data_IF_488327683570
#
_entry.id   IF_488327683570
#
_cell.length_a   1.000
_cell.length_b   1.000
_cell.length_c   1.000
_cell.angle_alpha   90.00
_cell.angle_beta   90.00
_cell.angle_gamma   90.00
#
_symmetry.space_group_name_H-M   'P 1'
#
loop_
_entity.id
_entity.type
_entity.pdbx_description
1 polymer ?
#
# COMPACT_ATOMS: atom_id res chain seq x y z
N UNK A 1 32.84 -3.54 -4.70
CA UNK A 1 31.08 -3.44 -4.82
C UNK A 1 31.07 -3.31 -6.31
N UNK A 2 30.80 -3.88 -7.01
CA UNK A 2 30.30 -3.45 -8.55
C UNK A 2 28.86 -2.64 -8.68
N UNK A 3 28.81 -1.54 -9.75
CA UNK A 3 27.77 -1.42 -10.12
C UNK A 3 26.32 -2.33 -9.92
N UNK A 4 26.52 -3.38 -10.34
CA UNK A 4 25.30 -4.36 -10.48
C UNK A 4 25.23 -4.77 -8.84
N UNK A 5 25.86 -5.60 -7.86
CA UNK A 5 25.90 -5.51 -6.24
C UNK A 5 25.12 -4.29 -5.88
N UNK A 6 24.98 -2.77 -5.94
CA UNK A 6 24.04 -1.49 -5.80
C UNK A 6 22.66 -2.21 -6.30
N UNK A 7 22.91 -2.59 -6.94
CA UNK A 7 21.54 -2.42 -7.74
C UNK A 7 21.00 -4.05 -8.10
N UNK A 8 21.60 -5.20 -7.32
CA UNK A 8 20.75 -5.78 -6.51
C UNK A 8 20.15 -5.50 -5.48
N UNK A 9 20.86 -4.83 -4.17
CA UNK A 9 20.46 -4.76 -3.37
C UNK A 9 19.20 -3.44 -3.32
N UNK A 10 19.40 -2.80 -4.32
CA UNK A 10 17.83 -1.73 -5.17
C UNK A 10 16.85 -2.34 -5.25
N UNK A 11 16.62 -3.68 -5.39
CA UNK A 11 15.61 -4.95 -6.48
C UNK A 11 15.95 -5.81 -5.29
N UNK A 12 16.78 -6.03 -4.21
CA UNK A 12 16.42 -6.71 -3.61
C UNK A 12 15.17 -6.77 -2.79
N UNK A 13 14.42 -5.87 -2.91
CA UNK A 13 13.23 -6.03 -1.90
C UNK A 13 12.07 -5.99 -2.20
N UNK A 14 12.10 -6.88 -3.55
CA UNK A 14 10.72 -8.05 -3.66
C UNK A 14 9.69 -7.37 -4.17
N UNK A 15 10.33 -6.87 -5.28
CA UNK A 15 9.29 -6.12 -6.29
C UNK A 15 9.72 -6.60 -7.49
N UNK A 16 9.36 -7.42 -8.40
CA UNK A 16 9.34 -8.21 -9.59
C UNK A 16 8.91 -6.97 -10.97
N UNK A 17 8.52 -6.08 -10.34
CA UNK A 17 7.68 -5.35 -11.31
C UNK A 17 8.53 -4.23 -11.51
N UNK A 18 9.28 -3.88 -10.85
CA UNK A 18 10.62 -2.38 -10.40
C UNK A 18 11.86 -3.47 -11.36
N UNK A 19 12.07 -4.64 -11.38
CA UNK A 19 13.19 -4.72 -11.91
C UNK A 19 12.69 -5.39 -13.51
N UNK A 20 11.75 -5.54 -13.65
CA UNK A 20 10.83 -5.69 -15.28
C UNK A 20 10.90 -4.60 -15.86
N UNK A 21 10.68 -3.51 -15.06
CA UNK A 21 10.48 -2.36 -16.23
C UNK A 21 12.08 -1.95 -16.11
N UNK A 22 12.53 -1.49 -14.88
CA UNK A 22 14.07 -1.50 -15.28
C UNK A 22 14.79 -1.93 -16.41
N UNK A 23 14.60 -3.66 -16.34
CA UNK A 23 15.16 -4.29 -17.67
C UNK A 23 14.67 -4.12 -19.22
N UNK A 24 13.28 -4.48 -19.04
CA UNK A 24 12.76 -3.42 -20.38
C UNK A 24 13.18 -2.25 -21.04
N UNK A 25 13.07 -1.58 -19.96
CA UNK A 25 13.87 0.00 -20.22
C UNK A 25 15.44 -0.33 -20.49
N UNK A 26 16.21 -0.87 -20.00
CA UNK A 26 16.94 -1.14 -20.40
C UNK A 26 17.79 -1.80 -21.63
N UNK A 27 16.89 -3.01 -21.57
CA UNK A 27 16.70 -3.35 -23.84
C UNK A 27 16.68 -2.37 -24.66
N UNK A 28 15.05 -1.55 -24.48
CA UNK A 28 14.95 -0.50 -25.63
C UNK A 28 15.91 1.08 -25.55
N UNK A 29 16.25 1.28 -24.09
CA UNK A 29 16.88 2.42 -24.18
C UNK A 29 17.98 2.68 -25.36
N UNK A 30 17.98 4.32 -25.56
CA UNK A 30 18.98 4.80 -26.65
C UNK A 30 20.47 4.80 -25.69
N UNK A 31 22.11 5.29 -26.66
CA UNK A 31 23.00 5.76 -25.74
C UNK A 31 22.62 6.56 -24.79
N UNK A 32 21.83 7.19 -24.49
CA UNK A 32 21.74 8.38 -23.88
C UNK A 32 20.96 7.81 -22.27
N UNK A 33 20.20 6.46 -22.57
CA UNK A 33 19.67 5.86 -21.47
C UNK A 33 18.06 6.39 -21.24
N UNK A 34 17.61 6.88 -22.57
CA UNK A 34 16.00 7.33 -23.20
C UNK A 34 15.45 6.51 -23.78
N UNK A 35 14.05 6.05 -23.72
CA UNK A 35 13.11 5.90 -24.84
C UNK A 35 11.83 6.35 -24.46
N UNK A 36 10.80 5.54 -25.30
CA UNK A 36 9.61 6.39 -25.41
C UNK A 36 8.44 5.76 -25.01
N UNK A 37 7.87 6.39 -23.78
CA UNK A 37 6.82 5.70 -22.56
C UNK A 37 6.42 4.64 -23.63
N UNK A 38 5.09 4.69 -24.68
CA UNK A 38 4.74 4.20 -25.67
C UNK A 38 6.05 2.29 -25.21
N UNK A 39 6.89 2.68 -26.35
CA UNK A 39 7.93 1.59 -26.16
C UNK A 39 8.16 0.52 -25.66
N UNK A 40 8.16 1.84 -23.95
CA UNK A 40 8.03 0.82 -22.34
C UNK A 40 7.13 0.11 -22.52
N UNK A 41 5.85 0.79 -22.75
CA UNK A 41 4.47 -0.20 -21.91
C UNK A 41 4.70 -1.37 -23.00
N UNK A 42 5.06 -1.47 -24.41
CA UNK A 42 5.11 -2.70 -25.31
C UNK A 42 6.28 -3.88 -24.29
N UNK A 43 7.77 -3.38 -24.65
CA UNK A 43 8.77 -3.74 -23.87
C UNK A 43 8.05 -4.63 -22.56
N UNK A 44 7.57 -3.94 -21.64
CA UNK A 44 7.37 -4.19 -20.05
C UNK A 44 6.41 -5.38 -20.03
N UNK A 45 5.23 -4.91 -21.35
CA UNK A 45 4.29 -6.34 -21.36
C UNK A 45 4.89 -7.64 -22.08
N UNK A 46 5.96 -7.27 -22.81
CA UNK A 46 6.68 -8.76 -23.41
C UNK A 46 7.27 -9.09 -22.35
N UNK A 47 7.79 -8.94 -21.57
CA UNK A 47 8.55 -9.35 -20.67
C UNK A 47 7.74 -9.92 -19.44
N UNK A 48 6.88 -9.34 -18.89
CA UNK A 48 5.85 -9.57 -18.20
C UNK A 48 5.08 -10.38 -18.79
N UNK A 49 4.72 -10.70 -20.01
CA UNK A 49 4.22 -12.09 -20.45
C UNK A 49 4.88 -13.67 -20.53
N UNK A 50 6.66 -13.31 -20.92
CA UNK A 50 7.34 -14.26 -20.68
C UNK A 50 7.57 -14.89 -19.41
N UNK A 51 7.77 -14.07 -18.18
CA UNK A 51 7.75 -14.31 -16.97
C UNK A 51 6.19 -14.86 -16.44
N UNK A 52 5.59 -14.49 -16.95
CA UNK A 52 4.10 -15.48 -16.53
C UNK A 52 4.18 -16.89 -17.11
N UNK A 53 4.71 -17.34 -18.51
CA UNK A 53 4.55 -18.38 -19.02
C UNK A 53 5.94 -19.56 -18.42
N UNK A 54 6.50 -18.45 -17.98
CA UNK A 54 8.28 -19.47 -17.12
C UNK A 54 7.11 -20.00 -15.90
N UNK A 55 6.53 -19.11 -14.97
CA UNK A 55 6.00 -18.87 -13.88
C UNK A 55 4.53 -20.24 -13.82
N UNK A 56 3.83 -20.49 -14.74
CA UNK A 56 2.53 -21.23 -15.18
C UNK A 56 2.83 -22.64 -15.78
N UNK A 57 4.07 -23.24 -16.75
CA UNK A 57 4.54 -24.19 -17.01
C UNK A 57 3.47 -24.41 -18.19
N UNK A 58 2.33 -23.80 -18.31
CA UNK A 58 1.42 -23.57 -19.39
C UNK A 58 0.22 -22.51 -19.42
N UNK A 59 0.31 -21.61 -20.01
CA UNK A 59 -0.85 -20.41 -20.62
C UNK A 59 -1.63 -20.75 -21.18
N UNK A 60 -3.19 -20.82 -20.99
CA UNK A 60 -4.35 -20.64 -21.52
C UNK A 60 -5.00 -18.90 -21.57
N UNK A 61 -4.40 -18.45 -20.77
CA UNK A 61 -5.31 -16.79 -20.70
C UNK A 61 -4.43 -15.56 -20.63
N UNK A 62 -2.37 -16.04 -20.89
CA UNK A 62 -1.90 -14.54 -20.63
C UNK A 62 -2.38 -13.66 -21.67
N UNK A 63 -2.98 -13.60 -22.59
CA UNK A 63 -3.55 -13.01 -23.79
C UNK A 63 -4.11 -12.10 -23.46
N UNK A 64 -4.76 -11.40 -22.30
CA UNK A 64 -5.63 -10.47 -21.44
C UNK A 64 -5.12 -9.37 -21.79
N UNK A 65 -3.70 -9.15 -21.31
CA UNK A 65 -3.18 -7.72 -20.71
C UNK A 65 -2.64 -7.16 -22.48
N UNK A 66 -3.44 -6.03 -22.11
CA UNK A 66 -3.18 -5.35 -23.31
C UNK A 66 -1.93 -4.17 -23.07
N UNK A 67 -1.62 -3.55 -24.19
CA UNK A 67 -0.44 -2.69 -24.17
C UNK A 67 -1.50 -1.30 -23.22
N UNK A 68 -2.14 -1.14 -23.22
CA UNK A 68 -2.80 0.33 -22.81
C UNK A 68 -3.04 -0.31 -21.25
N UNK A 69 -3.15 -1.44 -20.44
CA UNK A 69 -3.17 -2.23 -19.51
C UNK A 69 -1.68 -1.71 -18.82
N UNK A 70 -1.02 -2.43 -19.60
CA UNK A 70 0.82 -2.04 -19.22
C UNK A 70 1.12 -0.92 -19.27
N UNK A 71 0.88 0.27 -19.86
CA UNK A 71 0.72 1.35 -19.70
C UNK A 71 0.72 1.79 -18.38
N UNK A 72 -1.07 1.62 -18.51
CA UNK A 72 -1.28 2.25 -16.66
C UNK A 72 -0.90 1.89 -15.74
N UNK A 73 -0.57 0.56 -15.82
CA UNK A 73 0.16 0.49 -14.91
C UNK A 73 1.61 0.59 -14.68
N UNK A 74 2.28 0.69 -15.51
CA UNK A 74 3.64 1.58 -15.63
C UNK A 74 3.44 2.40 -14.75
N UNK A 75 2.87 3.17 -15.48
CA UNK A 75 2.39 4.71 -15.09
C UNK A 75 2.02 5.46 -13.66
N UNK A 76 1.57 4.54 -13.47
CA UNK A 76 0.73 4.71 -12.07
C UNK A 76 1.53 3.60 -10.63
N UNK A 77 1.52 2.99 -10.90
CA UNK A 77 2.51 1.81 -9.94
C UNK A 77 3.70 1.36 -10.08
N UNK A 78 4.56 1.64 -11.20
CA UNK A 78 6.37 1.16 -11.28
C UNK A 78 6.86 2.22 -11.53
N UNK A 79 6.63 3.34 -12.61
CA UNK A 79 8.03 4.56 -12.86
C UNK A 79 7.50 5.34 -11.88
N UNK A 80 6.85 5.84 -11.39
CA UNK A 80 7.40 6.91 -10.24
C UNK A 80 8.27 6.39 -8.55
N UNK A 81 7.72 5.09 -8.72
CA UNK A 81 8.79 4.38 -7.70
C UNK A 81 10.04 4.24 -7.92
N UNK A 82 10.63 3.70 -9.76
CA UNK A 82 11.73 3.87 -10.15
C UNK A 82 12.33 5.43 -9.91
N UNK A 83 11.55 6.22 -9.86
CA UNK A 83 12.22 7.87 -10.14
C UNK A 83 12.34 7.91 -9.11
N UNK A 84 11.32 7.66 -7.43
CA UNK A 84 11.40 7.83 -6.34
C UNK A 84 12.81 7.03 -5.60
N UNK A 85 13.83 6.02 -6.42
CA UNK A 85 14.60 4.92 -6.51
C UNK A 85 16.15 5.71 -6.96
N UNK A 86 15.63 7.17 -7.66
CA UNK A 86 16.84 7.80 -8.36
C UNK A 86 17.21 6.79 -9.50
N UNK A 87 16.03 5.34 -9.80
CA UNK A 87 16.56 4.71 -11.17
C UNK A 87 16.30 5.54 -12.43
N UNK A 88 15.38 6.29 -12.36
CA UNK A 88 14.48 7.09 -13.56
C UNK A 88 14.22 8.71 -13.37
N UNK A 89 14.36 9.80 -14.29
CA UNK A 89 14.06 10.83 -14.47
C UNK A 89 12.80 10.79 -15.40
N UNK A 90 11.54 11.18 -14.73
CA UNK A 90 10.40 11.23 -15.14
C UNK A 90 10.38 13.09 -15.42
N UNK A 91 10.12 13.27 -16.70
CA UNK A 91 9.60 14.64 -17.50
C UNK A 91 8.29 14.51 -16.40
N UNK A 92 8.34 16.23 -15.70
CA UNK A 92 6.88 16.52 -14.90
C UNK A 92 6.04 16.86 -16.53
N UNK A 93 4.57 16.43 -15.79
CA UNK A 93 3.27 15.84 -16.66
C UNK A 93 3.29 14.69 -17.46
N UNK A 94 4.82 13.72 -17.61
CA UNK A 94 4.57 12.67 -18.71
C UNK A 94 3.70 11.84 -18.76
N UNK A 95 2.94 11.46 -17.77
CA UNK A 95 2.05 9.86 -17.60
C UNK A 95 1.29 10.33 -18.91
N UNK A 96 0.95 11.02 -18.89
CA UNK A 96 -0.28 10.58 -20.41
C UNK A 96 -0.20 10.84 -21.73
N UNK A 97 1.40 11.18 -22.09
CA UNK A 97 1.75 11.29 -23.84
C UNK A 97 2.56 10.15 -24.30
N UNK A 98 3.11 10.25 -25.04
CA UNK A 98 4.60 9.80 -25.90
C UNK A 98 5.73 10.70 -25.29
N UNK A 99 5.98 10.20 -24.13
CA UNK A 99 7.11 11.18 -23.41
C UNK A 99 8.53 10.64 -23.34
N UNK A 100 9.34 10.68 -23.52
CA UNK A 100 10.65 10.14 -22.93
C UNK A 100 10.86 9.41 -21.63
N UNK A 101 11.07 8.38 -21.11
CA UNK A 101 11.16 8.13 -20.15
C UNK A 101 13.42 7.97 -20.15
N UNK A 102 13.47 8.51 -19.04
CA UNK A 102 15.30 8.09 -18.91
C UNK A 102 15.61 7.98 -18.15
N UNK A 103 17.25 6.89 -17.61
CA UNK A 103 17.55 6.64 -16.60
C UNK A 103 17.77 7.91 -15.67
N UNK A 104 18.28 8.08 -14.61
CA UNK A 104 19.11 9.43 -13.74
C UNK A 104 20.47 8.67 -14.40
N UNK A 105 21.16 9.53 -14.52
CA UNK A 105 22.17 9.78 -15.32
C UNK A 105 23.64 9.34 -14.49
N UNK A 106 23.12 9.17 -12.91
CA UNK A 106 24.05 8.38 -12.12
C UNK A 106 23.90 6.73 -12.39
N UNK A 107 22.88 6.62 -12.75
CA UNK A 107 22.40 5.61 -12.55
C UNK A 107 22.71 4.77 -13.71
N UNK A 108 22.56 5.44 -14.97
CA UNK A 108 23.01 4.75 -15.93
C UNK A 108 24.17 5.04 -16.61
N UNK A 109 25.29 5.82 -15.78
CA UNK A 109 26.49 5.60 -15.57
C UNK A 109 27.08 4.60 -15.14
N UNK A 110 26.57 3.90 -13.92
CA UNK A 110 26.95 2.77 -13.23
C UNK A 110 26.45 1.40 -13.76
N UNK A 111 25.60 1.48 -14.77
CA UNK A 111 25.35 0.24 -15.67
C UNK A 111 26.67 -0.19 -16.81
N UNK A 112 26.57 -1.48 -16.68
CA UNK A 112 27.88 -2.15 -17.25
C UNK A 112 27.46 -1.58 -18.94
N UNK A 113 29.18 -1.71 -19.59
CA UNK A 113 28.95 -1.30 -21.12
C UNK A 113 28.11 -2.08 -21.73
N UNK A 114 28.11 -3.52 -21.63
CA UNK A 114 27.11 -4.24 -22.27
C UNK A 114 26.10 -4.32 -21.74
N UNK A 115 25.20 -3.70 -22.11
CA UNK A 115 23.27 -3.45 -22.19
C UNK A 115 22.50 -4.79 -22.04
N UNK A 116 22.99 -5.45 -22.73
CA UNK A 116 22.42 -6.59 -23.02
C UNK A 116 22.40 -7.50 -21.82
N UNK A 117 23.61 -7.48 -21.51
CA UNK A 117 23.79 -8.48 -20.20
C UNK A 117 23.36 -7.46 -19.05
N UNK A 118 23.01 -5.78 -19.09
CA UNK A 118 22.87 -5.43 -17.90
C UNK A 118 21.26 -5.63 -17.70
N UNK A 119 20.52 -5.89 -18.98
CA UNK A 119 18.81 -5.83 -19.01
C UNK A 119 18.51 -7.32 -18.40
N UNK A 120 19.50 -8.49 -19.31
CA UNK A 120 19.07 -10.02 -18.95
C UNK A 120 19.69 -10.30 -17.13
N UNK A 121 20.55 -9.81 -16.62
CA UNK A 121 20.58 -9.04 -14.98
C UNK A 121 19.25 -8.78 -14.48
N UNK A 122 18.76 -7.60 -14.76
CA UNK A 122 17.65 -7.25 -13.74
C UNK A 122 16.01 -8.13 -14.48
N UNK A 123 16.17 -8.37 -15.39
CA UNK A 123 15.23 -9.48 -15.89
C UNK A 123 15.32 -11.01 -15.48
N UNK A 124 16.70 -11.37 -14.92
CA UNK A 124 16.62 -12.65 -14.27
C UNK A 124 16.35 -12.30 -12.58
N UNK A 125 16.40 -11.13 -12.26
CA UNK A 125 16.20 -10.67 -10.87
C UNK A 125 14.69 -10.70 -10.80
N UNK A 126 13.60 -10.57 -12.07
CA UNK A 126 12.56 -10.74 -11.45
C UNK A 126 11.83 -11.77 -11.64
N UNK A 127 12.65 -12.92 -12.78
CA UNK A 127 12.26 -14.32 -12.37
C UNK A 127 12.79 -15.19 -11.01
N UNK A 128 13.40 -14.40 -10.52
CA UNK A 128 14.43 -15.48 -9.05
C UNK A 128 13.20 -14.60 -8.06
N UNK A 129 12.95 -13.18 -7.96
CA UNK A 129 11.57 -13.24 -7.33
C UNK A 129 10.35 -13.90 -7.40
N UNK A 130 10.26 -13.67 -8.93
CA UNK A 130 8.90 -14.75 -8.69
C UNK A 130 8.67 -15.92 -8.19
N UNK A 131 9.63 -16.97 -8.55
CA UNK A 131 10.40 -18.01 -8.22
C UNK A 131 10.51 -18.54 -6.46
N UNK A 132 10.62 -17.07 -6.01
CA UNK A 132 10.52 -17.49 -4.81
C UNK A 132 9.45 -17.01 -4.14
N UNK A 133 8.65 -16.17 -5.15
CA UNK A 133 7.18 -16.23 -4.61
C UNK A 133 5.94 -17.55 -4.55
N UNK A 134 6.62 -18.53 -5.83
CA UNK A 134 5.57 -19.60 -5.63
C UNK A 134 6.18 -20.79 -5.24
N UNK A 135 7.06 -20.99 -4.26
CA UNK A 135 7.52 -21.69 -3.54
C UNK A 135 7.23 -21.75 -1.82
N UNK A 136 6.55 -20.81 -1.69
CA UNK A 136 5.78 -20.46 -0.33
C UNK A 136 4.55 -20.82 -0.61
N UNK A 137 3.75 -21.59 -1.11
CA UNK A 137 2.33 -21.90 -0.99
C UNK A 137 2.07 -21.79 0.58
N UNK A 138 0.93 -20.83 0.86
CA UNK A 138 0.60 -20.84 1.77
C UNK A 138 0.41 -19.67 2.71
N UNK A 139 2.14 -18.92 3.09
CA UNK A 139 2.52 -17.68 3.89
C UNK A 139 3.02 -16.39 3.08
N UNK A 140 2.18 -15.56 2.96
CA UNK A 140 3.15 -14.37 2.47
C UNK A 140 4.14 -14.25 3.14
N UNK A 141 5.46 -14.26 2.98
CA UNK A 141 7.07 -14.09 3.65
C UNK A 141 6.64 -12.63 4.29
N UNK A 142 6.34 -12.60 5.52
CA UNK A 142 6.43 -11.49 6.40
C UNK A 142 7.93 -10.74 5.86
N UNK A 143 8.24 -9.34 5.82
CA UNK A 143 9.50 -9.02 5.45
C UNK A 143 10.55 -9.23 7.15
N UNK A 144 11.52 -10.35 6.89
CA UNK A 144 11.91 -10.48 7.64
C UNK A 144 12.97 -9.85 8.46
N UNK A 145 12.91 -8.95 9.34
CA UNK A 145 13.17 -7.65 9.65
C UNK A 145 12.58 -6.42 9.32
N UNK A 146 11.25 -6.00 8.74
CA UNK A 146 10.29 -5.58 9.03
C UNK A 146 9.63 -4.97 10.39
N UNK A 147 9.47 -3.69 10.61
CA UNK A 147 8.57 -3.40 11.85
C UNK A 147 7.35 -4.30 11.89
N UNK A 148 7.27 -4.04 13.46
CA UNK A 148 5.41 -5.06 13.87
C UNK A 148 5.10 -4.07 14.52
N UNK A 149 3.87 -4.14 14.57
CA UNK A 149 2.56 -3.43 15.36
C UNK A 149 1.87 -4.61 15.71
N UNK A 150 1.92 -5.05 17.04
CA UNK A 150 1.30 -6.20 17.96
C UNK A 150 0.30 -5.87 19.26
N UNK A 151 -0.51 -6.29 18.75
CA UNK A 151 -1.95 -6.75 20.47
C UNK A 151 -1.98 -7.65 20.84
N UNK A 152 -1.41 -7.61 22.09
CA UNK A 152 -2.04 -9.23 22.85
C UNK A 152 -2.90 -9.06 23.33
N UNK A 153 -4.00 -9.99 24.06
CA UNK A 153 -5.45 -10.28 24.67
C UNK A 153 -5.89 -8.91 25.44
N UNK A 154 -6.10 -8.19 24.40
CA UNK A 154 -6.87 -6.76 24.91
C UNK A 154 -8.05 -6.94 25.26
N UNK A 155 -8.57 -6.24 26.35
CA UNK A 155 -9.72 -6.36 26.74
C UNK A 155 -10.17 -5.04 27.30
N UNK A 156 -11.29 -4.48 27.11
CA UNK A 156 -12.28 -2.90 27.43
C UNK A 156 -13.71 -3.42 27.67
N UNK A 157 -13.91 -2.90 28.65
CA UNK A 157 -15.16 -2.45 29.63
C UNK A 157 -16.20 -1.34 29.68
N UNK A 158 -17.14 -1.33 29.42
CA UNK A 158 -17.99 0.04 29.86
C UNK A 158 -19.27 -0.36 30.81
N UNK A 159 -18.99 0.22 31.76
CA UNK A 159 -19.97 0.11 32.98
C UNK A 159 -20.36 -1.71 32.68
N UNK A 160 -19.21 -2.57 33.17
CA UNK A 160 -19.45 -3.88 33.46
C UNK A 160 -19.62 -4.69 32.11
N UNK A 161 -19.78 -4.25 31.05
CA UNK A 161 -20.13 -4.70 29.81
C UNK A 161 -18.91 -4.79 29.13
N UNK A 162 -18.42 -5.85 28.78
CA UNK A 162 -16.86 -6.25 27.89
C UNK A 162 -17.37 -5.82 26.59
N UNK A 163 -16.60 -4.94 25.96
CA UNK A 163 -16.94 -4.43 24.56
C UNK A 163 -15.85 -4.99 23.92
N UNK A 164 -14.73 -5.35 24.20
CA UNK A 164 -13.35 -5.85 24.03
C UNK A 164 -13.13 -7.57 24.46
N UNK A 165 -12.83 -8.42 24.62
CA UNK A 165 -12.95 -9.54 24.97
C UNK A 165 -11.95 -10.62 24.42
N UNK A 166 -10.58 -10.32 24.82
CA UNK A 166 -9.64 -10.96 24.50
C UNK A 166 -8.95 -11.01 22.88
N UNK A 167 -8.67 -9.59 22.25
CA UNK A 167 -8.72 -9.33 20.84
C UNK A 167 -7.18 -9.29 20.79
N UNK A 168 -6.81 -10.47 19.97
CA UNK A 168 -4.93 -10.04 19.55
C UNK A 168 -4.78 -9.82 18.05
N UNK A 169 -4.43 -8.74 17.82
CA UNK A 169 -3.61 -8.82 16.26
C UNK A 169 -2.55 -8.50 16.47
N UNK A 170 -2.29 -8.82 14.93
CA UNK A 170 -0.52 -8.47 14.48
C UNK A 170 -0.41 -7.86 13.06
N UNK A 171 0.27 -6.93 12.52
CA UNK A 171 0.38 -6.21 11.64
C UNK A 171 1.71 -5.78 11.29
N UNK A 172 2.33 -6.52 10.35
CA UNK A 172 3.95 -6.30 9.38
C UNK A 172 3.81 -5.14 8.63
N UNK A 173 4.98 -4.16 8.85
CA UNK A 173 5.47 -3.44 7.71
C UNK A 173 5.58 -4.10 5.94
N UNK A 174 4.58 -3.09 5.55
CA UNK A 174 4.18 -3.45 4.56
C UNK A 174 2.79 -4.54 3.93
N UNK A 175 2.45 -4.33 4.99
CA UNK A 175 1.21 -5.19 4.95
C UNK A 175 -0.16 -4.57 5.03
N UNK A 176 -0.89 -5.18 4.01
CA UNK A 176 -2.66 -4.02 4.34
C UNK A 176 -3.54 -5.12 5.32
N UNK A 177 -3.43 -5.38 6.64
CA UNK A 177 -4.95 -5.85 7.51
C UNK A 177 -6.19 -5.15 7.44
N UNK A 178 -7.18 -6.07 7.28
CA UNK A 178 -8.39 -5.70 7.79
C UNK A 178 -9.26 -6.26 9.37
N UNK A 179 -9.62 -5.14 9.85
CA UNK A 179 -10.63 -5.93 11.07
C UNK A 179 -12.00 -5.28 10.96
N UNK A 180 -12.32 -6.75 10.62
CA UNK A 180 -14.09 -6.33 9.78
C UNK A 180 -14.75 -7.26 11.01
N UNK A 181 -15.74 -7.19 10.84
CA UNK A 181 -17.06 -7.91 12.02
C UNK A 181 -18.16 -6.86 11.81
N UNK A 182 -19.25 -6.83 12.05
CA UNK A 182 -20.98 -6.90 12.20
C UNK A 182 -20.64 -5.35 13.43
N UNK A 183 -21.30 -4.60 12.80
CA UNK A 183 -22.14 -3.19 14.18
C UNK A 183 -21.45 -3.94 15.72
N UNK A 184 -21.16 -3.03 16.78
CA UNK A 184 -20.71 -3.81 18.08
C UNK A 184 -20.34 -4.53 18.13
N UNK A 185 -19.05 -5.21 17.21
CA UNK A 185 -18.10 -5.80 17.26
C UNK A 185 -17.34 -5.86 18.24
N UNK A 186 -16.76 -4.55 18.46
CA UNK A 186 -15.57 -4.08 19.35
C UNK A 186 -14.61 -3.31 18.30
N UNK A 187 -14.86 -3.58 17.09
CA UNK A 187 -14.16 -2.92 15.91
C UNK A 187 -13.43 -1.66 16.22
N UNK A 188 -13.91 -0.82 16.47
CA UNK A 188 -13.77 0.70 16.76
C UNK A 188 -12.88 1.30 18.04
N UNK A 189 -13.09 0.15 18.79
CA UNK A 189 -12.86 0.18 20.25
C UNK A 189 -11.27 -0.89 20.60
N UNK A 190 -11.51 -1.63 19.77
CA UNK A 190 -10.18 -2.45 19.57
C UNK A 190 -8.79 -1.10 18.92
N UNK A 191 -9.69 -1.00 17.33
CA UNK A 191 -8.90 0.52 16.70
C UNK A 191 -8.01 1.38 17.75
N UNK A 192 -9.42 1.99 18.55
CA UNK A 192 -8.49 2.93 19.47
C UNK A 192 -7.91 2.82 20.81
N UNK A 193 -7.47 2.12 20.77
CA UNK A 193 -6.79 0.73 21.80
C UNK A 193 -5.23 1.05 20.99
N UNK A 194 -5.49 0.50 20.00
CA UNK A 194 -4.34 0.35 19.57
C UNK A 194 -3.56 2.13 18.98
N UNK A 195 -4.53 2.80 18.54
CA UNK A 195 -3.90 4.06 18.17
C UNK A 195 -3.44 5.24 19.59
N UNK A 196 -4.61 3.92 20.54
CA UNK A 196 -3.47 5.19 21.83
C UNK A 196 -5.05 5.91 22.17
N UNK A 197 -6.06 6.31 21.44
CA UNK A 197 -6.86 7.10 22.03
C UNK A 197 -7.78 6.46 22.87
N UNK A 198 -7.93 5.10 23.50
CA UNK A 198 -8.33 4.87 24.70
C UNK A 198 -7.48 3.67 25.44
N UNK A 199 -7.09 3.82 26.62
CA UNK A 199 -6.43 2.64 27.23
C UNK A 199 -7.17 1.01 27.15
N UNK A 200 -6.67 0.19 27.05
CA UNK A 200 -6.88 -1.08 27.27
C UNK A 200 -7.04 -1.14 28.76
N UNK A 201 -8.25 -1.94 29.33
CA UNK A 201 -7.91 -2.34 30.80
C UNK A 201 -7.35 -4.12 31.02
N UNK A 202 -6.75 -4.33 30.20
CA UNK A 202 -6.04 -5.62 30.27
C UNK A 202 -5.54 -5.91 28.90
N UNK A 203 -4.47 -6.30 28.76
CA UNK A 203 -3.53 -6.46 27.50
C UNK A 203 -2.33 -5.67 27.14
N UNK A 204 -1.29 -6.28 25.95
CA UNK A 204 -0.64 -5.29 25.76
C UNK A 204 -0.80 -5.03 24.07
N UNK A 205 0.09 -3.95 23.85
CA UNK A 205 0.12 -3.53 22.49
C UNK A 205 1.27 -3.18 22.52
N UNK A 206 2.59 -3.73 21.40
CA UNK A 206 3.63 -3.80 21.48
C UNK A 206 4.02 -3.13 19.45
N UNK A 207 5.16 -2.58 19.78
CA UNK A 207 5.84 -1.65 18.50
C UNK A 207 6.97 -2.41 18.33
N UNK A 208 7.52 -3.04 17.84
CA UNK A 208 9.09 -3.54 17.64
C UNK A 208 9.39 -4.42 18.94
N UNK A 209 8.69 -5.25 19.22
CA UNK A 209 8.74 -6.07 21.14
C UNK A 209 8.62 -4.89 21.90
N UNK A 210 8.81 -3.02 21.81
CA UNK A 210 8.60 -2.31 22.60
C UNK A 210 6.97 -2.45 23.07
N UNK A 211 6.72 -2.26 24.32
CA UNK A 211 5.66 -2.24 25.17
C UNK A 211 5.24 -0.53 24.91
N UNK A 212 4.01 -0.41 23.95
CA UNK A 212 3.64 0.93 24.22
C UNK A 212 2.50 1.32 24.39
N UNK A 213 1.70 0.64 25.40
CA UNK A 213 0.57 0.31 25.76
C UNK A 213 -0.12 1.83 26.64
N UNK A 214 1.19 1.78 27.62
CA UNK A 214 0.52 3.08 27.94
C UNK A 214 1.09 4.64 27.82
N UNK A 215 1.59 4.00 26.36
CA UNK A 215 1.59 5.53 25.82
C UNK A 215 0.40 6.07 24.75
N UNK A 216 0.20 7.18 25.11
CA UNK A 216 -0.91 8.17 24.36
C UNK A 216 -0.51 8.57 22.84
N UNK A 217 -1.57 8.81 22.04
CA UNK A 217 -1.79 8.56 20.59
C UNK A 217 -0.57 9.69 20.14
N UNK A 218 -0.32 10.72 20.78
CA UNK A 218 1.14 11.76 20.52
C UNK A 218 2.25 11.17 20.27
N UNK A 219 2.40 10.55 21.30
CA UNK A 219 3.81 9.37 21.48
C UNK A 219 4.13 7.92 20.65
N UNK A 220 2.99 7.56 20.25
CA UNK A 220 2.62 6.57 18.94
C UNK A 220 2.79 6.86 17.77
N UNK A 221 2.38 7.98 17.17
CA UNK A 221 2.32 9.18 16.10
C UNK A 221 3.99 9.51 16.32
N UNK A 222 4.57 9.89 17.45
CA UNK A 222 6.32 9.93 17.21
C UNK A 222 7.19 8.87 16.79
N UNK A 223 6.08 7.56 17.47
CA UNK A 223 7.06 6.51 17.33
C UNK A 223 6.70 5.63 15.81
N UNK A 224 6.05 5.93 14.73
CA UNK A 224 5.57 5.76 13.65
C UNK A 224 4.24 5.24 13.35
N UNK A 225 3.02 5.33 14.45
CA UNK A 225 1.82 5.20 14.44
C UNK A 225 0.87 6.27 13.74
N UNK A 226 0.75 6.25 12.55
CA UNK A 226 -0.27 6.83 11.64
C UNK A 226 -1.86 6.55 12.14
N UNK A 227 -2.78 7.92 11.83
CA UNK A 227 -4.21 7.48 12.12
C UNK A 227 -4.85 8.36 11.14
N UNK A 228 -5.80 7.77 10.67
CA UNK A 228 -6.51 8.63 9.53
C UNK A 228 -8.17 8.12 10.60
N UNK A 229 -8.60 9.58 11.36
CA UNK A 229 -9.97 9.04 11.76
C UNK A 229 -11.26 9.56 10.83
N UNK A 230 -12.12 8.58 11.32
CA UNK A 230 -13.37 8.30 10.40
C UNK A 230 -14.17 9.55 10.15
N UNK A 231 -14.53 10.69 10.76
CA UNK A 231 -14.34 12.16 11.20
C UNK A 231 -13.54 12.96 10.20
N UNK A 232 -13.48 13.79 9.37
CA UNK A 232 -12.92 14.93 8.76
C UNK A 232 -11.95 15.58 10.24
N UNK A 233 -10.61 15.73 9.58
CA UNK A 233 -10.19 15.96 10.07
C UNK A 233 -9.28 17.20 9.86
N UNK A 234 -9.41 17.44 8.32
CA UNK A 234 -8.63 18.77 7.77
C UNK A 234 -8.95 20.10 8.64
N UNK A 235 -8.28 21.03 8.41
CA UNK A 235 -8.51 22.37 8.75
C UNK A 235 -9.06 22.64 7.72
N UNK A 236 -10.32 23.05 7.74
CA UNK A 236 -11.46 23.56 6.42
C UNK A 236 -10.89 25.08 6.24
N UNK A 237 -10.59 25.72 7.05
CA UNK A 237 -9.96 26.86 6.72
C UNK A 237 -8.65 27.57 5.78
N UNK A 238 -8.04 26.60 5.94
CA UNK A 238 -6.75 26.80 5.52
C UNK A 238 -6.72 25.84 3.85
N UNK A 239 -5.97 26.77 3.26
CA UNK A 239 -5.99 26.10 1.73
C UNK A 239 -5.16 24.85 1.89
N UNK A 240 -5.37 23.80 0.77
CA UNK A 240 -4.72 21.92 0.57
C UNK A 240 -3.15 22.58 0.99
N UNK A 241 -2.51 23.11 0.64
CA UNK A 241 -0.72 23.11 0.85
C UNK A 241 -0.38 24.01 1.95
N UNK A 242 -1.40 24.66 2.95
CA UNK A 242 -1.28 25.58 4.44
C UNK A 242 -1.67 24.14 5.13
N UNK A 243 -2.80 22.82 4.76
CA UNK A 243 -2.98 21.66 5.84
C UNK A 243 -1.83 20.66 6.02
N UNK A 244 -1.06 20.96 4.99
CA UNK A 244 0.09 19.65 4.65
C UNK A 244 1.33 20.48 5.50
N UNK A 245 1.78 21.92 5.10
CA UNK A 245 2.76 23.01 5.59
C UNK A 245 2.17 22.74 7.45
N UNK A 246 1.27 22.76 7.91
CA UNK A 246 1.24 23.39 9.44
C UNK A 246 1.18 21.65 9.85
N UNK A 247 1.42 20.27 9.30
CA UNK A 247 2.25 19.26 10.18
C UNK A 247 3.13 19.35 9.75
N UNK A 248 4.04 19.78 8.41
CA UNK A 248 5.35 19.57 8.11
C UNK A 248 6.06 20.59 8.86
N UNK A 249 5.45 21.99 9.93
CA UNK A 249 6.04 22.84 10.38
C UNK A 249 6.20 21.94 11.88
N UNK A 250 5.90 21.35 12.05
CA UNK A 250 5.96 20.34 13.37
C UNK A 250 6.81 19.35 13.64
N UNK A 251 7.60 19.07 12.01
CA UNK A 251 8.82 18.13 12.16
C UNK A 251 10.33 19.43 12.00
N UNK A 252 11.52 19.27 12.68
CA UNK A 252 12.82 19.67 13.17
C UNK A 252 13.11 18.99 11.58
N UNK A 253 12.52 19.47 10.70
CA UNK A 253 13.49 19.97 9.02
C UNK A 253 13.08 21.17 8.58
N UNK A 254 14.70 21.76 8.14
CA UNK A 254 14.47 23.11 7.66
C UNK A 254 13.35 23.60 6.20
N UNK A 255 13.84 24.55 6.07
CA UNK A 255 12.85 25.18 4.95
C UNK A 255 12.70 24.98 3.62
N UNK A 256 13.49 24.17 2.94
CA UNK A 256 14.33 23.71 1.79
C UNK A 256 13.34 22.09 1.47
N UNK A 257 14.13 21.59 3.17
CA UNK A 257 13.66 20.13 3.18
C UNK A 257 11.84 20.01 2.90
N UNK A 258 11.40 21.14 4.13
CA UNK A 258 10.00 21.43 3.89
C UNK A 258 9.00 21.52 2.59
N UNK A 259 9.50 22.26 1.71
CA UNK A 259 9.09 22.69 0.19
C UNK A 259 9.40 21.83 -0.47
N UNK A 260 10.12 21.06 -0.60
CA UNK A 260 10.58 19.70 -1.38
C UNK A 260 9.86 18.63 -0.92
N UNK A 261 9.55 18.09 0.43
CA UNK A 261 8.78 17.08 0.85
C UNK A 261 6.97 17.62 0.44
N UNK A 262 6.51 19.10 0.80
CA UNK A 262 5.53 19.84 0.34
C UNK A 262 4.85 19.16 -1.50
N UNK A 263 6.16 19.34 -1.95
CA UNK A 263 5.59 18.93 -3.92
C UNK A 263 5.85 17.33 -3.57
N UNK A 264 5.84 16.61 -3.10
CA UNK A 264 6.46 15.38 -3.61
C UNK A 264 4.83 14.39 -2.54
N UNK A 265 4.43 15.20 -1.58
CA UNK A 265 3.38 14.96 -1.14
C UNK A 265 1.95 15.33 -1.92
N UNK A 266 2.27 16.37 -2.34
CA UNK A 266 1.17 16.84 -3.18
C UNK A 266 0.84 16.29 -4.69
N UNK A 267 2.12 16.04 -5.05
CA UNK A 267 1.79 15.35 -6.49
C UNK A 267 1.55 13.91 -6.59
N UNK A 268 1.83 13.09 -5.54
CA UNK A 268 1.32 11.36 -4.96
C UNK A 268 0.32 11.13 -4.56
N UNK A 269 -0.49 12.09 -4.38
CA UNK A 269 -1.48 11.84 -4.07
C UNK A 269 -2.72 12.99 -4.96
N UNK A 270 -2.37 13.45 -5.96
CA UNK A 270 -3.09 13.91 -7.47
C UNK A 270 -3.86 15.28 -6.64
N UNK A 271 -3.08 15.82 -5.66
CA UNK A 271 -4.01 16.73 -5.14
C UNK A 271 -3.00 18.42 -5.15
N UNK A 272 -2.43 18.77 -6.17
CA UNK A 272 -1.01 19.53 -6.24
C UNK A 272 -2.16 21.04 -7.44
N UNK A 273 -2.55 20.33 -7.80
CA UNK A 273 -3.77 21.08 -8.66
C UNK A 273 -4.39 21.95 -8.17
N UNK A 274 -5.24 21.18 -6.84
CA UNK A 274 -6.06 21.95 -5.73
C UNK A 274 -5.23 22.54 -4.25
N UNK A 275 -3.89 22.86 -4.75
CA UNK A 275 -3.09 23.59 -3.71
C UNK A 275 -3.31 24.79 -3.06
N UNK A 276 -3.89 25.35 -3.50
CA UNK A 276 -4.55 26.95 -3.29
C UNK A 276 -6.07 27.15 -3.37
N UNK A 277 -6.33 26.19 -3.23
CA UNK A 277 -7.90 26.16 -2.97
C UNK A 277 -8.22 25.68 -1.47
N UNK A 278 -9.37 26.25 -0.87
CA UNK A 278 -9.27 25.92 0.68
C UNK A 278 -10.20 24.91 0.87
N UNK A 279 -10.07 24.39 1.97
CA UNK A 279 -10.11 23.06 2.06
C UNK A 279 -11.56 22.63 2.25
N UNK A 280 -12.57 23.25 2.75
CA UNK A 280 -13.97 23.36 2.81
C UNK A 280 -14.89 23.17 1.59
N UNK A 281 -14.07 23.61 0.75
CA UNK A 281 -14.26 23.63 -1.20
C UNK A 281 -14.17 22.16 -2.20
N UNK A 282 -13.38 21.10 -1.24
CA UNK A 282 -13.03 20.03 -1.83
C UNK A 282 -13.96 19.21 -1.33
N UNK A 283 -14.19 18.23 -2.70
CA UNK A 283 -15.32 17.30 -2.65
C UNK A 283 -14.87 16.13 -1.58
N UNK A 284 -15.67 14.96 -1.39
CA UNK A 284 -15.54 13.86 -0.25
C UNK A 284 -14.26 13.24 -0.72
N UNK A 285 -13.65 12.75 -1.85
CA UNK A 285 -12.89 11.95 -2.47
C UNK A 285 -11.41 12.96 -2.29
N UNK A 286 -11.80 14.38 -2.49
CA UNK A 286 -10.16 14.97 -2.30
C UNK A 286 -10.11 15.57 -1.11
N UNK A 287 -11.22 15.34 0.20
CA UNK A 287 -10.98 15.55 1.23
C UNK A 287 -10.30 14.71 1.76
N UNK A 288 -10.41 13.77 1.41
CA UNK A 288 -9.77 12.08 2.11
C UNK A 288 -8.40 12.14 1.33
N UNK A 289 -8.18 12.37 0.17
CA UNK A 289 -7.25 12.32 -0.26
C UNK A 289 -6.00 13.22 0.49
N UNK A 290 -6.54 14.70 1.00
CA UNK A 290 -5.73 15.33 1.71
C UNK A 290 -5.37 15.16 3.37
N UNK A 291 -6.25 14.15 3.69
CA UNK A 291 -6.22 13.68 4.76
C UNK A 291 -5.59 12.66 5.01
N UNK A 292 -5.16 11.48 4.03
CA UNK A 292 -4.15 10.70 4.11
C UNK A 292 -2.72 11.62 3.79
N UNK A 293 -2.56 12.45 2.79
CA UNK A 293 -1.49 12.96 2.14
C UNK A 293 -1.01 13.69 4.27
N UNK A 294 -1.99 14.51 4.71
CA UNK A 294 -1.62 14.63 5.94
C UNK A 294 -1.00 13.43 6.61
N UNK A 295 -1.39 12.75 7.15
CA UNK A 295 -0.90 11.60 8.32
C UNK A 295 0.31 10.92 7.36
N UNK A 296 0.74 10.76 6.48
CA UNK A 296 2.16 10.97 5.12
C UNK A 296 2.96 11.67 6.01
N UNK A 297 3.15 12.83 6.31
CA UNK A 297 3.50 13.95 6.56
C UNK A 297 5.12 13.24 7.49
N UNK A 298 4.43 12.60 8.08
CA UNK A 298 5.11 12.33 9.67
C UNK A 298 5.93 10.44 9.32
N UNK A 299 5.93 10.87 8.16
CA UNK A 299 6.41 9.12 7.24
C UNK A 299 6.28 7.54 8.62
N UNK A 300 5.10 7.70 8.60
CA UNK A 300 4.39 6.59 9.46
C UNK A 300 5.08 5.31 8.80
N UNK A 301 5.53 4.50 9.78
CA UNK A 301 5.70 2.86 9.55
C UNK A 301 4.27 2.00 10.12
N UNK A 302 3.14 2.79 10.16
CA UNK A 302 2.15 2.07 10.42
C UNK A 302 0.89 2.96 10.27
N UNK A 303 -0.10 3.12 9.40
CA UNK A 303 -1.19 3.66 8.93
C UNK A 303 -2.15 3.30 9.44
N UNK A 304 -3.20 3.29 10.29
CA UNK A 304 -4.36 2.90 10.77
C UNK A 304 -5.29 3.71 10.19
N UNK A 305 -6.41 3.40 9.82
CA UNK A 305 -7.24 3.52 8.39
C UNK A 305 -8.37 3.42 9.49
N UNK A 306 -9.85 4.21 9.96
CA UNK A 306 -10.88 4.55 10.30
C UNK A 306 -11.97 4.30 9.40
N UNK A 307 -12.57 3.46 9.17
CA UNK A 307 -13.67 3.76 7.82
C UNK A 307 -13.70 4.83 6.54
N UNK A 308 -11.93 4.40 6.11
CA UNK A 308 -11.35 5.59 5.20
C UNK A 308 -12.28 5.68 3.99
N UNK A 309 -13.22 4.29 4.14
CA UNK A 309 -14.26 4.83 2.56
C UNK A 309 -16.16 5.21 2.56
N UNK A 310 -15.98 5.69 4.10
CA UNK A 310 -17.22 5.93 4.53
C UNK A 310 -17.84 7.54 3.94
N UNK A 311 -18.92 7.96 3.82
CA UNK A 311 -19.17 9.03 2.97
C UNK A 311 -18.43 9.37 1.51
N UNK A 312 -17.27 8.69 0.87
CA UNK A 312 -16.86 8.92 -0.09
C UNK A 312 -17.62 8.26 -1.34
N UNK A 313 -17.91 8.81 -2.61
CA UNK A 313 -18.48 8.26 -3.86
C UNK A 313 -18.06 6.99 -4.10
N UNK A 314 -18.55 6.26 -4.83
CA UNK A 314 -18.18 5.76 -5.49
C UNK A 314 -17.06 5.41 -6.40
N UNK A 315 -17.23 6.45 -7.34
CA UNK A 315 -15.99 6.64 -8.43
C UNK A 315 -14.81 7.15 -7.39
N UNK A 316 -14.54 8.00 -6.38
CA UNK A 316 -13.82 8.20 -5.62
C UNK A 316 -13.37 7.30 -4.71
N UNK A 317 -14.01 5.98 -4.19
CA UNK A 317 -13.40 4.76 -3.86
C UNK A 317 -12.14 3.94 -4.18
N UNK A 318 -12.45 3.75 -5.56
CA UNK A 318 -11.74 3.23 -5.82
C UNK A 318 -10.03 3.61 -6.24
N UNK A 319 -10.28 4.92 -6.41
CA UNK A 319 -9.20 6.04 -5.99
C UNK A 319 -8.46 5.80 -4.98
N UNK A 320 -8.86 5.66 -3.98
CA UNK A 320 -8.38 6.12 -2.38
C UNK A 320 -8.02 4.53 -2.38
N UNK A 321 -8.60 3.54 -2.73
CA UNK A 321 -8.22 1.78 -2.79
C UNK A 321 -7.08 2.16 -3.22
N UNK A 322 -6.59 2.53 -4.35
CA UNK A 322 -5.46 2.68 -5.21
C UNK A 322 -4.74 2.84 -4.36
N UNK A 323 -4.69 4.30 -3.55
CA UNK A 323 -4.28 5.14 -2.92
C UNK A 323 -3.47 3.83 -1.84
N UNK A 324 -4.22 3.28 -1.20
CA UNK A 324 -4.24 2.41 0.16
C UNK A 324 -3.05 1.42 -0.13
N UNK A 325 -3.72 0.62 -1.36
CA UNK A 325 -2.64 -0.28 -2.03
C UNK A 325 -1.40 -0.34 -2.09
N UNK A 326 -1.50 1.23 -2.43
CA UNK A 326 0.16 1.92 -3.07
C UNK A 326 0.83 2.14 -1.67
N UNK A 327 0.50 2.10 -0.69
CA UNK A 327 0.94 2.39 0.94
C UNK A 327 1.90 1.16 0.93
N UNK A 328 1.49 -0.39 0.79
CA UNK A 328 2.21 -1.55 0.72
C UNK A 328 3.63 -1.15 0.16
N UNK A 329 3.63 -0.51 -0.95
CA UNK A 329 4.83 -0.68 -1.92
C UNK A 329 5.67 0.62 -1.27
N UNK A 330 4.95 1.17 -0.29
CA UNK A 330 5.86 2.27 0.91
C UNK A 330 6.61 1.83 1.64
N UNK A 331 6.75 0.50 2.29
CA UNK A 331 6.38 -0.04 3.22
C UNK A 331 5.70 0.19 4.40
N UNK A 332 4.64 0.83 4.34
CA UNK A 332 4.00 1.08 5.46
C UNK A 332 2.62 -0.26 5.35
N UNK A 333 3.00 -0.54 6.79
CA UNK A 333 1.89 -1.41 7.24
C UNK A 333 0.35 -0.67 7.57
N UNK A 334 -0.71 -1.57 6.65
CA UNK A 334 -2.32 -0.80 7.13
C UNK A 334 -3.02 -1.42 7.92
N UNK A 335 -3.66 -0.84 8.82
CA UNK A 335 -4.71 -1.54 9.56
C UNK A 335 -6.05 -0.34 9.12
N UNK A 336 -7.24 -1.73 8.63
CA UNK A 336 -8.84 -0.94 7.99
C UNK A 336 -9.40 -1.46 8.67
N UNK A 337 -10.17 -0.24 9.08
CA UNK A 337 -11.50 -0.92 9.59
C UNK A 337 -12.52 -0.32 8.41
N UNK A 338 -13.89 -1.06 7.97
CA UNK A 338 -14.90 -0.24 7.22
C UNK A 338 -15.89 -1.06 7.52
N UNK A 339 -16.86 -1.23 7.61
CA UNK A 339 -18.14 -1.45 6.99
C UNK A 339 -18.77 -1.83 5.75
N UNK A 340 -17.72 -1.52 4.47
CA UNK A 340 -18.07 -2.16 3.35
C UNK A 340 -17.14 -3.28 3.30
N UNK A 341 -17.76 -4.34 3.06
CA UNK A 341 -16.70 -5.35 3.22
C UNK A 341 -15.90 -5.88 1.95
N UNK A 342 -16.89 -5.57 1.06
CA UNK A 342 -16.29 -6.13 0.05
C UNK A 342 -15.02 -4.78 -1.32
N UNK A 343 -15.29 -3.65 -0.61
CA UNK A 343 -14.67 -2.85 -1.09
C UNK A 343 -13.26 -3.06 0.12
N UNK A 344 -13.22 -3.44 1.23
CA UNK A 344 -11.89 -3.78 2.31
C UNK A 344 -11.69 -5.10 1.40
N UNK A 345 -12.10 -6.17 1.32
CA UNK A 345 -11.66 -7.37 0.78
C UNK A 345 -10.65 -7.49 -0.47
N UNK A 346 -10.78 -6.13 -1.23
CA UNK A 346 -10.31 -5.91 -2.56
C UNK A 346 -9.19 -5.55 -1.88
N UNK A 347 -8.49 -5.21 -1.22
CA UNK A 347 -7.06 -4.33 -0.81
C UNK A 347 -6.05 -5.01 0.42
N UNK A 348 -6.68 -5.62 0.85
CA UNK A 348 -6.40 -6.79 2.39
C UNK A 348 -5.62 -7.64 2.13
N UNK A 349 -4.54 -8.36 2.44
CA UNK A 349 -3.80 -9.07 2.62
C UNK A 349 -4.40 -10.41 2.98
N UNK A 350 -4.77 -9.87 4.25
CA UNK A 350 -5.47 -10.83 5.63
C UNK A 350 -6.46 -10.00 5.93
N UNK A 351 -7.43 -10.56 6.86
CA UNK A 351 -8.25 -10.01 7.92
C UNK A 351 -8.06 -10.87 9.12
N UNK A 352 -8.98 -10.30 10.09
CA UNK A 352 -9.53 -10.71 11.24
C UNK A 352 -11.02 -10.38 11.57
N UNK A 353 -11.53 -11.44 11.32
CA UNK A 353 -13.11 -11.36 11.63
C UNK A 353 -13.61 -10.83 12.99
N UNK A 354 -14.01 -9.88 13.47
CA UNK A 354 -14.65 -10.16 14.95
C UNK A 354 -15.60 -10.35 15.10
N UNK A 355 -16.08 -10.78 16.48
CA UNK A 355 -17.45 -10.92 17.05
C UNK A 355 -18.08 -10.73 18.34
N UNK A 356 -18.73 -10.13 18.66
CA UNK A 356 -19.17 -9.91 19.96
C UNK A 356 -18.13 -9.99 21.10
N UNK A 357 -17.08 -8.93 20.38
CA UNK A 357 -16.11 -8.17 21.34
C UNK A 357 -14.82 -9.78 21.14
N UNK A 358 -14.99 -10.25 20.46
CA UNK A 358 -13.23 -11.47 20.00
C UNK A 358 -13.08 -11.09 18.52
N UNK A 359 -11.85 -11.73 18.75
CA UNK A 359 -11.08 -12.29 17.17
C UNK A 359 -11.82 -13.58 17.41
N UNK A 360 -12.35 -14.02 16.09
CA UNK A 360 -12.82 -15.19 15.30
C UNK A 360 -12.33 -16.06 14.89
N UNK A 361 -11.89 -15.42 13.92
CA UNK A 361 -11.47 -15.94 12.51
C UNK A 361 -10.36 -15.03 11.89
N UNK A 362 -8.91 -15.45 11.59
CA UNK A 362 -8.20 -14.97 10.81
C UNK A 362 -7.27 -15.68 9.51
N UNK A 363 -7.56 -14.80 8.84
CA UNK A 363 -6.56 -15.54 7.59
C UNK A 363 -6.77 -14.83 6.29
N UNK A 364 -6.33 -15.12 5.61
CA UNK A 364 -6.18 -14.44 3.67
C UNK A 364 -7.32 -14.11 3.56
N UNK A 365 -7.47 -13.18 2.53
CA UNK A 365 -9.04 -13.14 1.81
C UNK A 365 -9.26 -14.52 1.32
N UNK A 366 -8.90 -15.67 0.50
CA UNK A 366 -9.44 -16.66 0.68
C UNK A 366 -9.37 -17.48 1.29
N UNK A 367 -8.96 -17.71 2.29
CA UNK A 367 -9.38 -18.79 3.64
C UNK A 367 -10.81 -17.95 4.67
N UNK A 368 -10.44 -16.25 4.83
CA UNK A 368 -12.05 -15.86 4.91
C UNK A 368 -13.45 -16.39 4.06
N UNK A 369 -13.43 -16.14 2.70
CA UNK A 369 -14.29 -16.35 1.99
C UNK A 369 -14.75 -18.08 1.96
N UNK A 370 -13.78 -18.70 2.18
CA UNK A 370 -14.37 -20.01 2.18
C UNK A 370 -14.42 -20.69 3.54
N UNK A 371 -14.41 -19.79 4.21
CA UNK A 371 -14.88 -20.44 5.77
C UNK A 371 -16.48 -19.98 6.05
N UNK A 372 -16.65 -21.05 6.39
CA UNK A 372 -18.63 -21.21 6.20
C UNK A 372 -18.74 -20.42 7.68
N UNK A 373 -18.39 -20.41 8.75
CA UNK A 373 -18.68 -19.39 10.29
C UNK A 373 -18.41 -17.97 9.37
N UNK A 374 -17.19 -17.91 8.83
CA UNK A 374 -17.36 -16.16 8.30
C UNK A 374 -18.24 -16.22 7.45
N UNK A 375 -18.80 -16.67 6.58
CA UNK A 375 -19.73 -17.23 5.40
C UNK A 375 -21.33 -16.91 6.20
N UNK A 376 -21.30 -17.27 7.32
CA UNK A 376 -22.83 -17.66 8.28
C UNK A 376 -22.55 -15.93 9.20
N UNK A 377 -22.01 -15.92 9.65
CA UNK A 377 -21.82 -14.66 10.95
C UNK A 377 -21.54 -13.43 10.27
N UNK A 378 -21.25 -13.41 9.09
CA UNK A 378 -20.72 -11.99 8.85
C UNK A 378 -20.90 -11.54 7.33
N UNK A 379 -20.34 -12.47 6.10
CA UNK A 379 -20.27 -12.32 5.01
C UNK A 379 -21.60 -12.15 4.58
N UNK A 380 -22.86 -13.47 4.69
CA UNK A 380 -23.85 -13.39 4.29
C UNK A 380 -23.43 -14.22 2.97
N UNK A 381 -25.52 -15.17 2.41
CA UNK A 381 -24.90 -15.92 1.16
C UNK A 381 -24.70 -15.01 0.15
N UNK A 382 -25.23 -14.30 -0.12
CA UNK A 382 -25.38 -13.25 -1.64
C UNK A 382 -23.81 -13.19 -1.63
N UNK A 383 -23.42 -12.13 -0.81
CA UNK A 383 -21.55 -11.89 -1.04
C UNK A 383 -21.09 -12.84 -0.91
N UNK A 384 -20.50 -14.08 -0.37
CA UNK A 384 -20.22 -15.01 0.05
C UNK A 384 -19.84 -16.12 -1.33
N UNK A 385 -21.61 -15.71 -2.28
CA UNK A 385 -21.86 -16.50 -3.34
C UNK A 385 -20.68 -15.77 -4.56
N UNK A 386 -20.87 -14.52 -4.31
CA UNK A 386 -20.11 -14.06 -5.30
C UNK A 386 -18.71 -13.77 -5.27
N UNK A 387 -18.23 -13.54 -4.38
CA UNK A 387 -16.83 -14.22 -3.72
C UNK A 387 -16.07 -14.98 -3.67
N UNK A 388 -16.93 -15.98 -3.56
CA UNK A 388 -16.40 -17.94 -3.96
C UNK A 388 -16.29 -17.38 -5.53
N UNK A 389 -17.33 -17.06 -6.30
CA UNK A 389 -16.90 -17.26 -7.89
C UNK A 389 -16.07 -16.27 -8.67
N UNK A 390 -15.46 -15.38 -7.70
CA UNK A 390 -14.47 -14.50 -7.98
C UNK A 390 -13.34 -15.13 -7.59
N UNK A 391 -12.98 -15.86 -6.75
CA UNK A 391 -12.00 -16.87 -5.93
C UNK A 391 -11.86 -17.87 -6.22
N UNK A 392 -12.69 -18.45 -7.08
CA UNK A 392 -12.70 -19.83 -7.89
C UNK A 392 -11.41 -20.26 -8.57
N UNK A 393 -10.95 -21.20 -8.63
CA UNK A 393 -10.24 -21.43 -9.98
C UNK A 393 -10.31 -21.23 -11.06
N UNK A 394 -10.24 -20.65 -12.23
CA UNK A 394 -10.62 -21.18 -13.04
C UNK A 394 -10.65 -22.28 -14.11
N UNK A 395 -11.91 -23.26 -13.26
CA UNK A 395 -11.70 -24.68 -14.31
C UNK A 395 -12.26 -25.68 -13.31
N UNK A 396 -13.23 -25.33 -12.29
CA UNK A 396 -13.62 -26.71 -11.19
C UNK A 396 -15.01 -26.58 -11.70
#
# INVERSE_FOLDING_TARGET
MTGLDRFADLFAAKDSSLALAAGALARIADDQGRASFSDLAVAYREEFLKLLAHAKGEMSDAGSLSVDDARAYLATSVLPRLAMLKVLVLPMGALWGDVPVAFAAEFWAGMPADRAAAAQYLLALAEDTVARSESVSGEHPVVSGGSRLESQHLVKAYKGRRVVNDVSLELAQGEIVGLLGPNGAGKTTSFYMITGLIRPDQGQIALDGRDITALPMYQRARAGIGYLAQEPSIFRKLTVEENVLAILETLPIDAAERARRLELLLDELAIKHLRKQKAYQLSGGERRRLEITRALVTEPKFLLLDEPFAGVDPIAVNDIQTIVAGLRHRGIGVLITDHNVEQTLDIVDRAYIMFEGRGQVAGTVRQLVFDDRVASLYLGPTLTTRLRSRLAPVGA
#
